data_IF_145335797555
#
_entry.id   IF_145335797555
#
_cell.length_a   1.000
_cell.length_b   1.000
_cell.length_c   1.000
_cell.angle_alpha   90.00
_cell.angle_beta   90.00
_cell.angle_gamma   90.00
#
_symmetry.space_group_name_H-M   'P 1'
#
loop_
_entity.id
_entity.type
_entity.pdbx_description
1 polymer ?
#
# COMPACT_ATOMS: atom_id res chain seq x y z
N UNK A 1 -8.71 3.65 -46.63
CA UNK A 1 -7.60 2.85 -47.20
C UNK A 1 -6.92 1.58 -46.22
N UNK A 2 -7.88 0.63 -45.89
CA UNK A 2 -7.96 -0.95 -46.80
C UNK A 2 -6.33 -1.04 -46.88
N UNK A 3 -5.32 -1.99 -46.52
CA UNK A 3 -5.70 -3.40 -46.11
C UNK A 3 -4.22 -3.49 -44.83
N UNK A 4 -4.09 -4.86 -43.99
CA UNK A 4 -4.96 -6.12 -44.21
C UNK A 4 -4.30 -6.97 -43.08
N UNK A 5 -5.10 -7.78 -43.02
CA UNK A 5 -5.12 -9.00 -41.98
C UNK A 5 -4.38 -9.97 -42.13
N UNK A 6 -3.41 -10.18 -40.89
CA UNK A 6 -2.31 -11.41 -40.95
C UNK A 6 -3.22 -12.13 -39.91
N UNK A 7 -4.06 -13.72 -39.98
CA UNK A 7 -3.94 -14.51 -39.23
C UNK A 7 -2.58 -15.50 -39.08
N UNK A 8 -2.21 -15.62 -38.14
CA UNK A 8 -1.72 -17.18 -37.86
C UNK A 8 -1.87 -18.00 -36.99
N UNK A 9 -2.13 -19.48 -36.57
CA UNK A 9 -3.15 -19.95 -36.06
C UNK A 9 -2.45 -20.28 -34.87
N UNK A 10 -3.53 -20.48 -33.50
CA UNK A 10 -3.12 -20.56 -32.01
C UNK A 10 -2.78 -22.24 -32.40
N UNK A 11 -1.11 -22.85 -32.02
CA UNK A 11 -1.15 -23.98 -31.93
C UNK A 11 -2.12 -24.42 -30.86
N UNK A 12 -2.69 -25.33 -30.86
CA UNK A 12 -3.71 -26.03 -29.22
C UNK A 12 -2.07 -26.90 -28.80
N UNK A 13 -1.11 -26.59 -28.09
CA UNK A 13 -0.65 -27.39 -27.46
C UNK A 13 -1.85 -28.40 -26.77
N UNK A 14 -2.05 -29.61 -27.30
CA UNK A 14 -2.99 -30.54 -26.78
C UNK A 14 -1.85 -31.24 -25.82
N UNK A 15 -1.82 -31.40 -24.34
CA UNK A 15 -0.56 -31.67 -23.52
C UNK A 15 -1.99 -33.36 -23.69
N UNK A 16 -1.05 -34.15 -24.46
CA UNK A 16 -1.36 -35.51 -24.52
C UNK A 16 -0.72 -36.16 -23.14
N UNK A 17 -1.70 -36.03 -21.87
CA UNK A 17 -0.99 -37.11 -21.03
C UNK A 17 -1.06 -38.51 -21.30
N UNK A 18 0.35 -38.62 -21.81
CA UNK A 18 0.56 -40.27 -21.80
C UNK A 18 0.69 -41.22 -20.41
N UNK A 19 -0.84 -41.51 -20.15
CA UNK A 19 -0.83 -42.42 -18.96
C UNK A 19 -0.02 -43.61 -19.15
N UNK A 20 1.16 -43.31 -18.46
CA UNK A 20 1.89 -45.15 -18.52
C UNK A 20 0.54 -46.08 -17.92
N UNK A 21 0.59 -46.91 -18.62
CA UNK A 21 -0.12 -48.15 -17.30
C UNK A 21 0.88 -48.80 -16.40
N UNK A 22 1.23 -48.50 -15.08
CA UNK A 22 1.74 -49.14 -14.30
C UNK A 22 1.78 -47.84 -13.48
N UNK A 23 1.24 -47.56 -12.84
CA UNK A 23 0.61 -47.00 -11.46
C UNK A 23 -0.64 -47.47 -10.78
N UNK A 24 0.11 -48.05 -9.48
CA UNK A 24 -1.36 -48.74 -8.35
C UNK A 24 -2.41 -48.04 -8.31
N UNK A 25 -3.98 -48.75 -8.09
CA UNK A 25 -4.68 -48.06 -7.69
C UNK A 25 -5.32 -47.63 -6.45
N UNK A 26 -4.49 -46.47 -6.04
CA UNK A 26 -4.49 -45.65 -4.87
C UNK A 26 -5.65 -45.01 -5.26
N UNK A 27 -6.91 -44.80 -5.05
CA UNK A 27 -7.87 -44.18 -4.53
C UNK A 27 -6.94 -43.01 -4.01
N UNK A 28 -6.99 -41.76 -4.98
CA UNK A 28 -6.39 -40.24 -4.69
C UNK A 28 -8.39 -39.88 -4.33
N UNK A 29 -8.68 -39.71 -2.96
CA UNK A 29 -9.63 -38.96 -2.57
C UNK A 29 -9.13 -37.72 -3.12
N UNK A 30 -10.71 -37.26 -3.57
CA UNK A 30 -9.76 -35.69 -4.18
C UNK A 30 -10.22 -34.76 -2.84
N UNK A 31 -10.02 -34.87 -1.90
CA UNK A 31 -10.28 -34.29 -0.41
C UNK A 31 -8.85 -33.38 -0.13
N UNK A 32 -7.85 -33.92 -0.43
CA UNK A 32 -6.45 -33.88 0.46
C UNK A 32 -5.06 -33.94 -0.75
N UNK A 33 -5.60 -32.38 -1.11
CA UNK A 33 -4.57 -31.99 -2.13
C UNK A 33 -3.51 -32.38 -3.11
N UNK A 34 -3.46 -33.52 -3.16
CA UNK A 34 -2.66 -34.62 -4.21
C UNK A 34 -1.85 -34.47 -3.60
N UNK A 35 -1.74 -34.88 -1.99
CA UNK A 35 -0.86 -35.30 -1.62
C UNK A 35 -0.82 -37.18 -1.08
N UNK A 36 0.34 -38.07 -1.90
CA UNK A 36 0.37 -39.25 -1.60
C UNK A 36 0.14 -39.41 -0.64
N UNK A 37 -0.27 -40.06 -0.34
CA UNK A 37 -0.37 -41.17 0.91
C UNK A 37 0.92 -42.09 1.03
N UNK A 38 1.74 -41.66 0.28
CA UNK A 38 3.34 -42.14 0.38
C UNK A 38 4.11 -41.75 1.55
N UNK A 39 3.49 -40.62 1.99
CA UNK A 39 4.48 -40.41 3.46
C UNK A 39 4.59 -41.87 4.21
N UNK A 40 5.90 -42.89 3.52
CA UNK A 40 5.86 -44.12 4.02
C UNK A 40 6.38 -43.75 5.37
N UNK A 41 5.48 -44.79 6.39
CA UNK A 41 5.77 -44.59 7.58
C UNK A 41 6.91 -43.73 8.57
N UNK A 42 6.52 -42.63 8.75
CA UNK A 42 7.57 -41.64 9.75
C UNK A 42 8.26 -43.61 10.37
N UNK A 43 9.53 -43.25 10.42
CA UNK A 43 10.21 -44.63 10.29
C UNK A 43 9.94 -44.31 11.66
N UNK A 44 8.96 -45.14 12.24
CA UNK A 44 8.73 -45.87 13.59
C UNK A 44 10.26 -47.00 13.21
N UNK A 45 11.35 -46.70 14.04
CA UNK A 45 12.10 -47.33 14.36
C UNK A 45 12.04 -47.41 15.71
N UNK A 46 11.09 -47.68 16.53
CA UNK A 46 10.23 -48.24 17.34
C UNK A 46 9.64 -49.31 16.78
N UNK A 47 9.83 -49.98 17.41
CA UNK A 47 8.48 -51.43 17.93
C UNK A 47 7.26 -50.18 18.28
N UNK A 48 6.02 -50.26 18.55
CA UNK A 48 5.53 -49.22 19.16
C UNK A 48 5.69 -50.60 20.48
N UNK A 49 6.26 -49.89 21.64
CA UNK A 49 6.41 -50.07 22.55
C UNK A 49 6.63 -49.47 23.96
N UNK A 50 5.38 -49.09 23.73
CA UNK A 50 5.14 -48.28 25.62
C UNK A 50 5.91 -47.28 26.16
N UNK A 51 6.18 -46.23 24.78
CA UNK A 51 6.21 -44.93 24.71
C UNK A 51 5.53 -43.74 24.34
N UNK A 52 4.91 -44.43 23.14
CA UNK A 52 3.92 -43.64 22.10
C UNK A 52 2.44 -44.52 23.59
N UNK A 53 2.15 -45.03 24.08
CA UNK A 53 1.68 -45.44 25.07
C UNK A 53 2.07 -44.62 26.66
N UNK A 54 2.14 -43.32 26.46
CA UNK A 54 1.96 -42.40 28.05
C UNK A 54 1.45 -43.86 29.33
N UNK A 55 1.61 -43.72 30.56
CA UNK A 55 1.23 -44.70 31.35
C UNK A 55 -0.16 -44.31 31.78
N UNK A 56 -1.16 -45.39 30.72
CA UNK A 56 -2.48 -45.16 31.70
C UNK A 56 -3.50 -43.77 30.61
N UNK A 57 -3.28 -43.84 29.64
CA UNK A 57 -4.23 -42.73 28.96
C UNK A 57 -4.45 -41.40 28.17
N UNK A 58 -4.95 -42.10 26.54
CA UNK A 58 -5.39 -40.54 26.30
C UNK A 58 -4.10 -39.71 25.71
N UNK A 59 -3.29 -40.48 24.59
CA UNK A 59 -3.00 -40.04 23.10
C UNK A 59 -3.38 -40.71 22.13
N UNK A 60 -4.98 -40.45 21.58
CA UNK A 60 -5.38 -41.33 21.15
C UNK A 60 -4.90 -40.21 18.87
N UNK A 61 -4.78 -41.20 18.37
CA UNK A 61 -3.96 -40.30 17.51
C UNK A 61 -4.58 -41.75 16.04
N UNK A 62 -5.29 -40.69 15.10
CA UNK A 62 -6.55 -41.96 14.22
C UNK A 62 -5.72 -42.42 13.28
N UNK A 63 -5.18 -41.13 12.26
CA UNK A 63 -4.23 -41.38 11.13
C UNK A 63 -2.59 -41.83 11.20
N UNK A 64 -2.36 -41.47 12.30
CA UNK A 64 -0.75 -41.49 12.91
C UNK A 64 0.10 -41.07 12.42
N UNK A 65 -0.31 -39.81 11.90
CA UNK A 65 1.18 -38.83 11.59
C UNK A 65 1.43 -38.11 12.44
N UNK A 66 1.27 -38.67 13.90
CA UNK A 66 2.44 -37.95 15.49
C UNK A 66 1.88 -36.83 16.01
N UNK A 67 0.56 -36.33 15.93
CA UNK A 67 -0.82 -35.40 16.01
C UNK A 67 -1.07 -36.48 17.57
N UNK A 68 -2.23 -35.55 17.79
CA UNK A 68 -3.14 -36.34 18.45
C UNK A 68 -4.92 -35.99 18.32
N UNK A 69 -5.71 -37.07 18.13
CA UNK A 69 -6.76 -36.50 17.66
C UNK A 69 -7.60 -35.26 18.44
N UNK A 70 -6.89 -35.00 19.82
CA UNK A 70 -7.00 -34.00 20.69
C UNK A 70 -6.99 -32.64 20.50
N UNK A 71 -5.49 -32.56 20.05
CA UNK A 71 -4.91 -31.19 19.38
C UNK A 71 -4.97 -31.10 18.18
N UNK A 72 -5.82 -31.96 17.27
CA UNK A 72 -6.26 -31.18 15.79
C UNK A 72 -7.63 -31.70 16.19
N UNK A 73 -8.05 -31.50 17.26
CA UNK A 73 -9.41 -30.61 17.38
C UNK A 73 -10.94 -31.60 17.21
N UNK A 74 -10.46 -33.16 17.46
CA UNK A 74 -11.66 -33.85 17.13
C UNK A 74 -13.24 -33.73 18.05
N UNK A 75 -14.25 -33.92 17.75
CA UNK A 75 -14.18 -34.87 17.09
C UNK A 75 -15.07 -34.29 15.61
N UNK A 76 -15.28 -32.83 15.48
CA UNK A 76 -16.14 -31.94 14.80
C UNK A 76 -15.06 -31.03 14.08
N UNK A 77 -14.11 -30.83 13.92
CA UNK A 77 -13.21 -29.65 13.47
C UNK A 77 -12.85 -29.78 12.14
N UNK A 78 -12.62 -29.43 11.08
CA UNK A 78 -12.80 -29.22 9.59
C UNK A 78 -12.26 -28.60 8.87
N UNK A 79 -10.88 -28.28 8.95
CA UNK A 79 -10.95 -27.12 8.63
C UNK A 79 -10.72 -26.37 7.39
N UNK A 80 -10.74 -27.52 6.39
CA UNK A 80 -10.90 -27.08 4.99
C UNK A 80 -12.18 -27.16 4.71
N UNK A 81 -12.94 -27.64 5.30
CA UNK A 81 -14.29 -28.23 5.05
C UNK A 81 -14.83 -29.29 3.87
N UNK A 82 -13.92 -29.49 3.29
CA UNK A 82 -13.89 -30.90 2.61
C UNK A 82 -15.11 -32.03 2.88
N UNK A 83 -15.40 -32.19 4.71
CA UNK A 83 -16.06 -33.63 5.10
C UNK A 83 -15.77 -34.08 6.09
N UNK A 84 -14.06 -34.33 5.88
CA UNK A 84 -13.21 -35.61 6.69
C UNK A 84 -12.50 -34.35 7.92
N UNK A 85 -12.92 -34.65 8.81
CA UNK A 85 -12.46 -33.93 10.30
C UNK A 85 -10.70 -34.31 10.29
N UNK A 86 -10.43 -33.41 10.80
CA UNK A 86 -8.88 -32.96 10.61
C UNK A 86 -8.28 -34.22 11.75
N UNK A 87 -8.60 -34.86 12.53
CA UNK A 87 -7.86 -35.98 13.00
C UNK A 87 -8.13 -37.26 12.32
N UNK A 88 -8.51 -36.90 11.18
CA UNK A 88 -8.60 -38.09 9.93
C UNK A 88 -7.99 -37.96 8.80
N UNK A 89 -7.80 -36.28 8.47
CA UNK A 89 -7.18 -35.68 7.19
C UNK A 89 -5.87 -35.91 7.54
N UNK A 90 -5.16 -35.79 6.17
CA UNK A 90 -3.60 -35.78 6.01
C UNK A 90 -3.45 -34.62 5.51
N UNK A 91 -3.72 -33.25 5.47
CA UNK A 91 -3.87 -32.34 5.34
C UNK A 91 -4.82 -31.28 5.36
N UNK A 92 -5.07 -30.62 6.43
CA UNK A 92 -6.12 -30.32 7.15
C UNK A 92 -6.51 -29.20 6.54
N UNK A 93 -5.68 -28.11 6.16
CA UNK A 93 -5.99 -27.43 5.16
C UNK A 93 -5.82 -26.84 4.02
N UNK A 94 -5.18 -28.23 3.41
CA UNK A 94 -5.56 -28.98 1.91
C UNK A 94 -4.63 -27.94 1.18
N UNK A 95 -3.16 -27.26 1.86
CA UNK A 95 -2.28 -26.39 1.15
C UNK A 95 -1.28 -27.19 0.73
N UNK A 96 -1.26 -28.60 0.33
CA UNK A 96 -0.33 -29.72 -0.07
C UNK A 96 0.73 -29.70 0.43
N UNK A 97 0.65 -29.71 2.49
CA UNK A 97 1.77 -30.04 3.25
C UNK A 97 1.08 -30.98 3.41
N UNK A 98 1.55 -31.41 4.56
CA UNK A 98 0.78 -33.12 5.55
C UNK A 98 1.34 -32.42 6.75
N UNK A 99 -0.07 -32.34 8.01
CA UNK A 99 0.33 -32.22 9.05
C UNK A 99 1.20 -32.68 9.75
N UNK A 100 2.05 -33.62 9.38
CA UNK A 100 2.96 -34.40 9.88
C UNK A 100 4.29 -33.66 9.55
N UNK A 101 4.11 -32.96 8.59
CA UNK A 101 5.20 -32.41 8.02
C UNK A 101 5.56 -30.93 8.64
N UNK A 102 4.30 -30.09 8.74
CA UNK A 102 4.10 -28.83 9.18
C UNK A 102 3.95 -28.85 10.65
N UNK A 103 3.61 -29.81 11.32
CA UNK A 103 3.95 -29.93 12.76
C UNK A 103 5.58 -29.93 13.14
N UNK A 104 6.36 -30.93 11.99
CA UNK A 104 7.38 -31.05 12.15
C UNK A 104 8.30 -29.72 11.89
N UNK A 105 8.07 -28.90 11.07
CA UNK A 105 8.37 -27.96 10.38
C UNK A 105 9.38 -28.62 9.76
N UNK A 106 8.67 -29.57 8.51
CA UNK A 106 9.30 -30.11 7.59
C UNK A 106 9.08 -29.90 6.24
N UNK A 107 9.31 -28.23 6.06
CA UNK A 107 9.19 -27.59 4.32
C UNK A 107 10.72 -28.23 3.43
N UNK A 108 10.36 -28.94 2.49
CA UNK A 108 11.49 -29.35 1.38
C UNK A 108 11.86 -27.89 1.15
N UNK A 109 13.15 -28.03 1.24
CA UNK A 109 14.09 -26.80 0.62
C UNK A 109 14.23 -25.75 1.48
N UNK A 110 14.16 -26.08 2.67
CA UNK A 110 14.51 -24.79 4.13
C UNK A 110 15.07 -25.87 4.55
N UNK A 111 16.32 -24.55 5.52
CA UNK A 111 16.99 -25.59 6.45
C UNK A 111 16.39 -25.49 8.17
N UNK A 112 15.08 -26.17 8.02
CA UNK A 112 14.18 -26.23 8.87
C UNK A 112 14.68 -26.69 9.91
N UNK A 113 14.89 -26.72 11.11
CA UNK A 113 15.29 -27.68 12.12
C UNK A 113 13.94 -28.60 12.77
N UNK A 114 14.11 -29.90 12.30
CA UNK A 114 12.37 -30.39 12.13
C UNK A 114 12.58 -30.43 14.21
N UNK A 115 11.73 -30.18 14.45
CA UNK A 115 10.69 -30.28 15.96
C UNK A 115 10.67 -32.53 15.80
N UNK A 116 11.16 -32.86 16.87
CA UNK A 116 10.42 -34.22 17.11
C UNK A 116 9.55 -33.97 17.83
N UNK A 117 8.30 -34.61 17.47
CA UNK A 117 6.69 -34.89 17.57
C UNK A 117 7.07 -36.12 18.48
N UNK A 118 6.13 -36.18 19.15
CA UNK A 118 5.78 -37.04 20.23
C UNK A 118 4.03 -36.89 20.27
N UNK A 119 3.30 -38.00 20.24
CA UNK A 119 1.91 -37.76 20.26
C UNK A 119 2.02 -36.96 21.87
N UNK A 120 0.81 -36.15 21.25
CA UNK A 120 -0.15 -34.57 22.26
C UNK A 120 1.13 -33.83 22.34
N UNK A 121 1.80 -33.64 20.89
CA UNK A 121 2.60 -32.08 20.84
C UNK A 121 1.51 -30.91 20.28
N UNK A 122 1.47 -30.14 20.51
CA UNK A 122 0.96 -28.67 20.04
C UNK A 122 0.84 -28.58 18.34
N UNK A 123 1.44 -29.28 17.59
CA UNK A 123 1.97 -28.81 16.29
C UNK A 123 3.18 -27.71 16.39
N UNK A 124 3.62 -27.56 15.38
CA UNK A 124 4.12 -25.94 15.10
C UNK A 124 3.27 -24.80 15.19
N UNK A 125 3.48 -23.83 15.50
CA UNK A 125 2.86 -22.35 15.28
C UNK A 125 4.49 -21.72 14.25
N UNK A 126 4.60 -20.97 13.15
CA UNK A 126 5.37 -20.26 12.94
C UNK A 126 5.25 -18.79 12.60
N UNK A 127 3.75 -18.41 12.76
CA UNK A 127 3.19 -17.45 12.99
C UNK A 127 3.92 -16.68 14.17
N UNK A 128 2.72 -15.41 14.41
CA UNK A 128 2.79 -14.83 15.99
C UNK A 128 1.74 -14.29 15.99
N UNK A 129 0.84 -14.22 15.35
CA UNK A 129 -0.34 -13.32 14.77
C UNK A 129 -1.51 -14.17 15.24
N UNK A 130 -2.05 -15.97 15.11
CA UNK A 130 -3.15 -15.90 14.81
C UNK A 130 -3.73 -17.44 15.85
N UNK A 131 -2.40 -17.99 16.44
CA UNK A 131 -2.15 -19.07 17.35
C UNK A 131 -3.13 -19.96 16.36
N UNK A 132 -3.44 -19.69 15.27
CA UNK A 132 -4.00 -21.58 14.27
C UNK A 132 -2.28 -22.01 14.04
N UNK A 133 -1.93 -23.16 14.58
CA UNK A 133 -0.82 -24.15 14.21
C UNK A 133 -0.79 -24.70 12.75
N UNK A 134 0.15 -24.22 12.20
CA UNK A 134 0.68 -24.21 10.78
C UNK A 134 -0.06 -25.38 10.20
N UNK A 135 -0.45 -26.84 10.52
CA UNK A 135 -1.05 -27.68 10.09
C UNK A 135 -2.60 -27.63 9.53
N UNK A 136 -3.09 -26.27 10.40
CA UNK A 136 -4.81 -25.92 9.67
C UNK A 136 -4.41 -24.31 9.42
N UNK A 137 -3.27 -23.99 9.27
CA UNK A 137 -3.49 -22.73 8.92
C UNK A 137 -2.50 -22.97 7.37
N UNK A 138 -2.94 -22.43 6.44
CA UNK A 138 -2.73 -22.41 5.37
C UNK A 138 -2.03 -21.47 4.63
N UNK A 139 -1.72 -20.49 5.29
CA UNK A 139 -0.46 -19.04 5.46
C UNK A 139 0.51 -19.22 6.45
N UNK A 140 1.27 -19.81 6.60
CA UNK A 140 1.85 -20.29 7.99
C UNK A 140 2.31 -19.01 8.89
N UNK A 141 2.90 -18.16 7.97
CA UNK A 141 3.50 -17.01 8.34
C UNK A 141 2.67 -15.57 8.52
N UNK A 142 1.51 -15.77 7.63
CA UNK A 142 1.10 -14.72 7.73
C UNK A 142 1.12 -13.74 6.79
N UNK A 143 1.44 -14.03 6.00
CA UNK A 143 2.61 -12.89 4.73
C UNK A 143 1.61 -12.48 3.67
N UNK A 144 0.41 -13.64 3.51
CA UNK A 144 -0.75 -13.10 2.46
C UNK A 144 -0.25 -14.08 1.66
N UNK A 145 0.61 -14.95 1.53
CA UNK A 145 1.03 -15.89 0.12
C UNK A 145 0.90 -17.63 0.73
N UNK A 146 -0.26 -18.19 0.30
CA UNK A 146 -0.29 -19.76 1.06
C UNK A 146 0.99 -20.93 1.11
N UNK A 147 0.80 -21.50 1.83
CA UNK A 147 2.03 -22.16 1.82
C UNK A 147 2.26 -23.57 0.61
N UNK A 148 1.11 -23.10 -0.37
CA UNK A 148 1.15 -24.08 -1.33
C UNK A 148 1.85 -23.12 -2.53
N UNK A 149 1.66 -22.06 -2.38
CA UNK A 149 2.09 -20.61 -3.33
C UNK A 149 3.28 -20.48 -3.27
N UNK A 150 4.02 -20.56 -2.03
CA UNK A 150 5.16 -20.23 -1.56
C UNK A 150 6.21 -21.71 -2.05
N UNK A 151 5.49 -22.92 -1.85
CA UNK A 151 6.26 -24.44 -2.43
C UNK A 151 6.45 -23.71 -3.87
N UNK A 152 5.48 -23.15 -4.62
CA UNK A 152 5.87 -23.28 -5.99
C UNK A 152 6.48 -22.07 -5.97
N UNK A 153 6.81 -20.81 -5.14
CA UNK A 153 7.98 -19.87 -5.43
C UNK A 153 9.01 -20.11 -5.35
N UNK A 154 9.29 -21.53 -4.31
CA UNK A 154 10.19 -21.47 -3.48
C UNK A 154 10.92 -20.59 -2.50
N UNK A 155 9.69 -20.00 -1.90
CA UNK A 155 9.87 -19.24 -0.63
C UNK A 155 9.81 -20.21 0.93
N UNK A 156 9.83 -19.88 1.88
CA UNK A 156 9.73 -20.41 2.95
C UNK A 156 8.36 -19.70 3.91
N UNK A 157 8.18 -21.12 4.04
CA UNK A 157 6.86 -21.10 4.51
C UNK A 157 6.26 -20.22 6.27
N UNK A 158 7.33 -20.46 6.67
CA UNK A 158 7.59 -20.06 8.09
C UNK A 158 8.44 -18.30 8.41
N UNK A 159 8.37 -17.65 6.93
CA UNK A 159 9.42 -16.88 7.41
C UNK A 159 8.95 -15.84 5.87
N UNK A 160 7.87 -14.73 6.33
CA UNK A 160 7.38 -13.82 5.28
C UNK A 160 8.53 -13.13 4.40
N UNK A 161 9.89 -13.03 4.89
CA UNK A 161 11.13 -12.46 3.80
C UNK A 161 12.03 -13.60 4.09
N UNK A 162 11.96 -14.54 3.02
CA UNK A 162 13.09 -15.31 2.62
C UNK A 162 14.12 -15.05 2.98
N UNK A 163 14.73 -14.09 2.10
CA UNK A 163 16.04 -13.85 2.16
C UNK A 163 16.45 -12.82 3.20
N UNK A 164 15.57 -12.17 3.98
CA UNK A 164 15.97 -11.20 4.87
C UNK A 164 16.27 -9.79 4.19
N UNK A 165 15.33 -9.38 2.96
CA UNK A 165 16.32 -8.11 2.58
C UNK A 165 15.60 -6.85 2.66
N UNK A 166 14.35 -7.08 3.14
CA UNK A 166 13.39 -5.97 3.42
C UNK A 166 12.15 -6.37 2.57
N UNK A 167 11.78 -6.96 1.89
CA UNK A 167 11.13 -7.30 0.86
C UNK A 167 10.18 -8.46 1.36
N UNK A 168 8.92 -8.54 1.60
CA UNK A 168 8.32 -9.52 1.73
C UNK A 168 8.05 -10.55 0.61
N UNK A 169 7.59 -11.94 0.88
CA UNK A 169 7.60 -12.98 -0.20
C UNK A 169 6.54 -12.52 -1.54
N UNK A 170 5.12 -11.96 -0.60
CA UNK A 170 4.28 -11.75 -1.24
C UNK A 170 4.70 -10.19 -2.33
N UNK A 171 5.34 -9.61 -1.96
CA UNK A 171 5.56 -8.29 -2.39
C UNK A 171 6.51 -8.86 -3.23
N UNK A 172 7.12 -9.28 -3.59
CA UNK A 172 8.24 -10.09 -4.78
C UNK A 172 7.64 -10.58 -5.78
N UNK A 173 6.96 -11.49 -4.68
CA UNK A 173 5.80 -12.26 -6.29
C UNK A 173 4.94 -11.63 -6.97
N UNK A 174 4.55 -10.57 -6.50
CA UNK A 174 3.60 -9.08 -7.44
C UNK A 174 4.46 -8.71 -8.26
N UNK A 175 5.66 -8.23 -7.41
CA UNK A 175 6.84 -7.67 -8.41
C UNK A 175 7.62 -7.99 -9.28
N UNK A 176 7.54 -9.72 -9.42
CA UNK A 176 8.03 -10.31 -10.67
C UNK A 176 9.85 -10.01 -9.84
N UNK A 177 9.72 -10.17 -8.58
CA UNK A 177 11.16 -10.47 -7.94
C UNK A 177 10.86 -11.67 -7.80
N UNK A 178 12.62 -12.50 -7.20
CA UNK A 178 12.74 -13.39 -6.60
C UNK A 178 13.21 -13.33 -5.71
N UNK A 179 12.43 -13.78 -4.05
CA UNK A 179 12.30 -13.75 -2.52
C UNK A 179 13.48 -14.36 -2.09
N UNK A 180 14.33 -15.50 -2.94
CA UNK A 180 15.05 -16.21 -2.26
C UNK A 180 16.72 -15.21 -2.43
N UNK A 181 16.71 -14.14 -2.85
CA UNK A 181 17.98 -13.77 -3.21
C UNK A 181 17.99 -12.43 -2.90
N UNK A 182 18.28 -11.68 -2.42
CA UNK A 182 18.61 -10.54 -1.48
C UNK A 182 18.73 -9.42 -2.43
N UNK A 183 19.49 -9.48 -3.70
CA UNK A 183 19.73 -8.95 -4.88
C UNK A 183 18.80 -8.81 -6.06
N UNK A 184 17.93 -9.13 -5.51
CA UNK A 184 16.74 -8.81 -6.09
C UNK A 184 15.60 -8.44 -6.11
N UNK A 185 15.32 -7.25 -6.13
CA UNK A 185 14.48 -6.45 -5.39
C UNK A 185 13.32 -5.70 -5.83
N UNK A 186 12.09 -5.61 -5.60
CA UNK A 186 11.23 -4.59 -6.03
C UNK A 186 11.63 -2.61 -6.19
N UNK A 187 11.14 -2.09 -7.45
CA UNK A 187 11.79 -0.90 -7.27
C UNK A 187 11.14 0.12 -5.97
N UNK A 188 12.79 0.78 -6.15
CA UNK A 188 12.84 1.47 -4.95
C UNK A 188 12.02 2.87 -4.66
N UNK A 189 11.08 3.11 -5.84
CA UNK A 189 9.88 3.66 -5.77
C UNK A 189 8.30 3.35 -5.56
N UNK A 190 7.98 2.05 -5.69
CA UNK A 190 7.04 1.24 -5.65
C UNK A 190 6.26 1.91 -4.14
N UNK A 191 4.92 2.23 -4.49
CA UNK A 191 3.90 1.71 -3.51
C UNK A 191 3.54 0.27 -3.27
N UNK A 192 3.05 -0.67 -2.41
CA UNK A 192 2.81 -1.58 -2.55
C UNK A 192 1.70 -1.21 -1.29
N UNK A 193 0.09 -2.00 -1.57
CA UNK A 193 -0.47 -2.30 0.04
C UNK A 193 -1.01 -3.55 0.21
N UNK A 194 -0.53 -4.11 0.99
CA UNK A 194 -0.79 -5.76 1.19
C UNK A 194 -2.25 -5.66 1.85
N UNK A 195 -3.04 -6.69 1.11
CA UNK A 195 -4.32 -6.40 1.95
C UNK A 195 -4.64 -7.59 2.98
N UNK A 196 -5.28 -7.18 4.20
CA UNK A 196 -5.41 -9.11 5.18
C UNK A 196 -5.94 -10.04 4.60
N UNK A 197 -4.77 -10.67 4.52
CA UNK A 197 -5.43 -12.38 3.86
C UNK A 197 -7.04 -12.73 4.62
N UNK A 198 -7.55 -13.47 3.97
CA UNK A 198 -8.67 -13.92 4.04
C UNK A 198 -8.82 -14.83 3.54
N UNK A 199 -8.38 -16.24 4.47
CA UNK A 199 -8.66 -17.70 3.90
C UNK A 199 -9.62 -18.00 3.20
N UNK A 200 -9.99 -18.47 1.69
CA UNK A 200 -10.88 -18.53 1.33
C UNK A 200 -11.52 -20.17 1.96
N UNK A 201 -12.56 -20.13 1.45
CA UNK A 201 -13.49 -21.75 1.80
C UNK A 201 -12.91 -22.09 0.99
N UNK A 202 -11.71 -23.21 0.61
CA UNK A 202 -11.63 -23.72 -0.47
C UNK A 202 -11.38 -23.24 -1.78
N UNK A 203 -9.97 -22.89 -2.32
CA UNK A 203 -9.40 -22.75 -3.37
C UNK A 203 -9.94 -21.08 -3.46
N UNK A 204 -9.38 -20.26 -3.11
CA UNK A 204 -9.93 -18.83 -3.31
C UNK A 204 -8.27 -18.23 -4.22
N UNK A 205 -8.54 -18.04 -5.35
CA UNK A 205 -7.28 -17.22 -6.34
C UNK A 205 -7.37 -15.95 -5.38
N UNK A 206 -6.18 -15.29 -5.38
CA UNK A 206 -6.18 -13.86 -5.18
C UNK A 206 -7.29 -12.86 -5.47
N UNK A 207 -7.46 -11.85 -4.79
CA UNK A 207 -8.28 -10.72 -5.41
C UNK A 207 -7.50 -9.38 -5.72
N UNK A 208 -7.41 -9.77 -7.10
CA UNK A 208 -6.87 -8.45 -7.38
C UNK A 208 -7.92 -7.09 -7.43
N UNK A 209 -8.19 -6.10 -6.90
CA UNK A 209 -8.80 -4.95 -6.51
C UNK A 209 -7.73 -3.76 -7.18
N UNK A 210 -8.50 -3.04 -8.69
CA UNK A 210 -8.18 -1.70 -8.97
C UNK A 210 -7.83 -0.45 -7.79
N UNK A 211 -6.94 0.36 -7.42
CA UNK A 211 -7.13 1.17 -6.91
C UNK A 211 -6.59 2.33 -7.27
N UNK A 212 -7.93 3.22 -7.91
CA UNK A 212 -7.49 4.61 -8.34
C UNK A 212 -6.87 5.58 -7.11
N UNK A 213 -5.83 5.77 -7.28
CA UNK A 213 -5.04 6.73 -6.57
C UNK A 213 -5.49 8.29 -7.58
N UNK A 214 -5.66 9.46 -6.53
CA UNK A 214 -5.66 10.41 -7.13
C UNK A 214 -5.05 11.62 -6.36
N UNK A 215 -3.74 12.04 -6.34
CA UNK A 215 -2.81 13.37 -6.02
C UNK A 215 -4.02 14.54 -6.00
N UNK A 216 -4.79 14.83 -4.91
CA UNK A 216 -5.44 15.84 -4.48
C UNK A 216 -4.55 17.02 -4.02
N UNK A 217 -4.48 18.31 -4.08
CA UNK A 217 -3.33 18.90 -3.59
C UNK A 217 -4.24 19.63 -2.44
N UNK A 218 -3.75 19.32 -1.46
CA UNK A 218 -4.19 19.62 -0.26
C UNK A 218 -3.82 20.71 0.64
N UNK A 219 -2.62 21.14 0.34
CA UNK A 219 -2.29 22.89 0.63
C UNK A 219 -1.79 23.57 -0.23
N UNK A 220 -1.50 24.84 -0.57
CA UNK A 220 -1.36 25.60 -1.28
C UNK A 220 -1.37 27.11 -0.57
N UNK A 221 -0.55 27.42 -1.33
CA UNK A 221 0.10 29.26 -0.75
C UNK A 221 -0.16 30.25 -1.87
N UNK A 222 -1.23 30.79 -1.94
CA UNK A 222 -1.73 32.19 -2.97
C UNK A 222 -1.50 33.38 -2.58
N UNK A 223 -0.74 34.19 -3.69
CA UNK A 223 -0.28 35.61 -3.35
C UNK A 223 -0.82 36.54 -4.31
N UNK A 224 -1.99 37.41 -3.85
CA UNK A 224 -2.54 37.87 -5.16
C UNK A 224 -1.18 39.35 -5.18
N UNK A 225 -0.43 39.80 -6.31
CA UNK A 225 0.02 40.91 -6.58
C UNK A 225 -0.90 41.40 -7.64
N UNK A 226 -1.21 43.32 -7.17
CA UNK A 226 -1.59 43.72 -7.48
C UNK A 226 -1.04 44.81 -8.62
N UNK A 227 -0.92 45.38 -9.91
CA UNK A 227 -0.50 46.60 -10.31
C UNK A 227 -1.53 47.68 -9.67
N UNK A 228 -1.10 48.86 -9.19
CA UNK A 228 -2.02 49.53 -8.45
C UNK A 228 -1.45 51.19 -9.11
N UNK A 229 -1.27 51.39 -10.36
CA UNK A 229 -1.02 52.34 -11.15
C UNK A 229 -2.31 53.14 -11.37
N UNK A 230 -2.48 53.92 -12.01
CA UNK A 230 -3.99 54.84 -12.23
C UNK A 230 -4.99 54.05 -13.06
N UNK A 231 -4.33 53.80 -14.01
CA UNK A 231 -4.75 52.56 -15.22
C UNK A 231 -5.11 51.21 -14.43
N UNK A 232 -4.88 51.03 -13.30
CA UNK A 232 -5.53 50.13 -12.73
C UNK A 232 -6.72 49.91 -11.90
N UNK A 233 -7.46 51.07 -11.68
CA UNK A 233 -8.55 51.49 -11.34
C UNK A 233 -10.17 50.43 -11.44
N UNK A 234 -10.51 50.28 -12.68
CA UNK A 234 -11.30 49.49 -12.88
C UNK A 234 -11.11 47.77 -12.61
N UNK A 235 -9.83 47.08 -12.73
CA UNK A 235 -9.44 46.01 -11.91
C UNK A 235 -9.61 45.98 -10.61
N UNK A 236 -9.27 47.11 -10.09
CA UNK A 236 -9.23 47.27 -8.85
C UNK A 236 -10.56 46.95 -7.74
N UNK A 237 -11.67 47.71 -8.81
CA UNK A 237 -12.72 47.57 -8.18
C UNK A 237 -13.47 46.71 -8.55
N UNK A 238 -13.20 45.64 -9.58
CA UNK A 238 -13.68 44.43 -10.20
C UNK A 238 -13.39 43.70 -8.63
N UNK A 239 -12.18 43.88 -8.48
CA UNK A 239 -11.09 42.61 -7.46
C UNK A 239 -12.34 42.88 -6.46
N UNK A 240 -12.26 43.82 -5.61
CA UNK A 240 -13.10 44.13 -4.62
C UNK A 240 -14.48 43.42 -4.34
N UNK A 241 -15.29 43.45 -5.51
CA UNK A 241 -16.46 42.75 -5.46
C UNK A 241 -16.27 41.29 -5.97
N UNK A 242 -15.38 40.91 -6.34
CA UNK A 242 -15.30 39.14 -6.65
C UNK A 242 -14.42 38.49 -6.40
N UNK A 243 -13.59 38.90 -5.61
CA UNK A 243 -12.26 38.12 -5.18
C UNK A 243 -12.63 37.05 -4.19
N UNK A 244 -14.18 37.08 -3.24
CA UNK A 244 -15.15 36.33 -2.15
C UNK A 244 -15.01 35.16 -2.88
N UNK A 245 -15.39 35.21 -4.03
CA UNK A 245 -15.68 34.27 -5.10
C UNK A 245 -14.49 33.43 -5.57
N UNK A 246 -13.64 34.32 -6.44
CA UNK A 246 -12.24 33.59 -6.33
C UNK A 246 -11.52 32.30 -5.03
N UNK A 247 -11.52 32.98 -3.74
CA UNK A 247 -10.71 32.72 -3.09
C UNK A 247 -11.89 31.52 -2.29
N UNK A 248 -13.03 31.65 -2.23
CA UNK A 248 -14.02 30.78 -2.23
C UNK A 248 -13.91 29.59 -3.20
N UNK A 249 -13.62 29.61 -4.42
CA UNK A 249 -13.35 28.46 -5.30
C UNK A 249 -12.22 27.40 -4.76
N UNK A 250 -11.04 28.63 -4.63
CA UNK A 250 -9.90 28.03 -4.45
C UNK A 250 -10.10 26.98 -2.91
N UNK A 251 -10.68 27.42 -2.13
CA UNK A 251 -10.90 26.66 -0.71
C UNK A 251 -11.89 25.64 -0.85
N UNK A 252 -12.56 25.54 -1.96
CA UNK A 252 -13.53 24.46 -2.18
C UNK A 252 -12.52 23.27 -3.03
N UNK A 253 -11.71 23.47 -3.89
CA UNK A 253 -11.11 22.86 -4.38
C UNK A 253 -9.33 22.46 -3.73
N UNK A 254 -8.78 23.09 -2.69
CA UNK A 254 -7.80 23.21 -1.59
C UNK A 254 -8.43 23.21 -0.64
N UNK A 255 -8.47 22.25 0.56
CA UNK A 255 -8.79 22.36 1.85
C UNK A 255 -7.87 23.34 2.56
N UNK A 256 -6.37 23.65 2.48
CA UNK A 256 -5.55 24.19 2.69
C UNK A 256 -5.13 25.16 2.59
N UNK A 257 -5.82 26.63 2.42
CA UNK A 257 -4.91 27.78 1.51
C UNK A 257 -4.74 28.26 2.29
N UNK A 258 -3.57 29.21 2.40
CA UNK A 258 -3.26 30.57 2.82
C UNK A 258 -2.92 31.74 2.10
N UNK A 259 -3.51 32.66 2.15
CA UNK A 259 -3.89 33.86 0.92
C UNK A 259 -2.75 34.91 1.56
N UNK A 260 -2.32 35.40 0.84
CA UNK A 260 -1.74 36.76 0.70
C UNK A 260 -2.51 37.91 -0.12
N UNK A 261 -1.94 38.80 0.11
CA UNK A 261 -2.38 40.15 -0.63
C UNK A 261 -0.97 41.66 -0.98
N UNK A 262 -0.40 41.77 -2.10
CA UNK A 262 0.48 42.37 -1.92
C UNK A 262 -0.27 43.33 -3.37
N UNK A 263 0.23 44.33 -3.17
CA UNK A 263 0.64 46.07 -4.78
C UNK A 263 1.70 46.00 -4.90
N UNK A 264 1.64 46.79 -6.30
CA UNK A 264 3.33 47.09 -6.97
C UNK A 264 2.69 48.60 -7.40
N UNK A 265 3.54 49.37 -8.09
CA UNK A 265 3.42 50.26 -8.58
C UNK A 265 4.43 50.84 -9.34
N UNK A 266 5.36 51.74 -9.10
CA UNK A 266 6.85 52.09 -9.87
C UNK A 266 7.83 51.89 -8.83
N UNK A 267 8.87 52.04 -9.33
CA UNK A 267 10.56 52.22 -8.05
C UNK A 267 9.77 53.68 -8.04
N UNK A 268 10.45 53.65 -6.69
CA UNK A 268 10.06 55.12 -5.54
C UNK A 268 11.40 55.75 -6.12
N UNK A 269 11.54 57.41 -6.80
CA UNK A 269 12.27 58.36 -6.92
C UNK A 269 12.07 59.55 -5.56
N UNK A 270 12.73 59.09 -4.24
CA UNK A 270 13.15 59.97 -3.31
C UNK A 270 11.79 60.88 -2.80
N UNK A 271 11.46 61.32 -1.71
CA UNK A 271 11.31 60.06 -0.39
C UNK A 271 9.94 59.56 -0.47
N UNK A 272 9.10 59.76 -1.59
CA UNK A 272 7.43 58.89 -1.74
C UNK A 272 8.04 57.84 -1.88
N UNK A 273 7.37 57.27 -1.32
CA UNK A 273 6.74 55.64 -1.26
C UNK A 273 7.30 54.71 -0.33
N UNK A 274 7.74 55.90 0.73
CA UNK A 274 7.68 55.06 2.33
C UNK A 274 6.15 54.50 3.06
N UNK A 275 5.91 53.34 3.96
CA UNK A 275 5.02 53.77 4.59
C UNK A 275 4.65 54.85 5.76
N UNK A 276 3.14 55.06 5.12
CA UNK A 276 2.77 56.83 5.47
C UNK A 276 2.79 57.98 4.60
N UNK A 277 3.80 57.79 3.73
CA UNK A 277 4.26 58.75 2.66
C UNK A 277 3.62 58.44 1.15
N UNK A 278 2.34 59.17 0.98
CA UNK A 278 1.90 58.83 -0.40
C UNK A 278 2.71 58.98 -1.95
N UNK A 279 2.85 57.67 -2.68
CA UNK A 279 3.91 57.99 -3.82
C UNK A 279 4.33 56.72 -4.28
N UNK A 280 5.32 56.37 -5.70
CA UNK A 280 5.86 55.27 -6.16
C UNK A 280 6.29 54.31 -5.52
N UNK A 281 5.79 52.82 -4.93
CA UNK A 281 6.63 51.79 -4.51
C UNK A 281 6.66 50.88 -4.76
N UNK A 282 7.61 50.19 -5.18
CA UNK A 282 8.36 48.47 -5.60
C UNK A 282 7.30 47.54 -4.98
N UNK A 283 7.05 47.38 -3.72
CA UNK A 283 6.09 46.31 -3.34
C UNK A 283 5.79 46.67 -2.00
N UNK A 284 4.33 46.68 -2.05
CA UNK A 284 3.34 46.64 -0.40
C UNK A 284 2.95 45.47 -0.15
N UNK A 285 2.98 45.07 0.82
CA UNK A 285 2.27 43.62 1.10
C UNK A 285 1.19 43.83 1.89
N UNK A 286 -0.01 44.21 1.84
CA UNK A 286 -1.44 44.41 1.95
C UNK A 286 -1.86 43.50 3.18
N UNK A 287 -2.04 42.19 3.20
CA UNK A 287 -1.78 41.22 3.84
C UNK A 287 -0.75 40.24 3.44
N UNK A 288 -0.54 39.64 5.12
CA UNK A 288 0.82 39.12 4.66
C UNK A 288 -0.31 37.13 4.57
N UNK A 289 0.57 36.40 4.17
CA UNK A 289 0.40 35.49 3.89
C UNK A 289 -0.44 34.50 5.43
N UNK A 290 -2.06 33.97 5.10
CA UNK A 290 -2.79 33.57 6.21
C UNK A 290 -3.50 32.76 5.73
N UNK A 291 -4.41 31.80 7.08
CA UNK A 291 -5.32 31.22 6.53
C UNK A 291 -6.44 31.79 6.78
N UNK A 292 -6.80 32.95 7.20
CA UNK A 292 -8.02 33.77 7.38
C UNK A 292 -7.79 34.84 5.63
N UNK A 293 -8.86 33.71 5.29
CA UNK A 293 -9.24 34.53 3.92
C UNK A 293 -9.79 35.65 4.12
N UNK A 294 -10.52 35.72 4.89
CA UNK A 294 -11.29 37.10 4.81
C UNK A 294 -10.43 38.29 5.36
N UNK A 295 -9.14 37.75 5.56
CA UNK A 295 -8.41 39.10 5.35
C UNK A 295 -7.60 39.15 4.35
N UNK A 296 -7.90 38.86 3.42
CA UNK A 296 -7.61 39.07 2.07
C UNK A 296 -8.78 39.79 1.53
N UNK A 297 -9.98 39.63 1.82
CA UNK A 297 -11.24 40.75 1.26
C UNK A 297 -10.73 41.92 1.71
N UNK A 298 -10.31 41.94 3.01
CA UNK A 298 -10.20 43.16 3.79
C UNK A 298 -9.38 43.91 3.14
N UNK A 299 -8.25 43.18 3.00
CA UNK A 299 -7.37 43.89 1.98
C UNK A 299 -7.30 45.01 1.00
N UNK A 300 -8.04 44.30 -0.02
CA UNK A 300 -8.42 44.69 -1.44
C UNK A 300 -10.05 45.78 -0.59
N UNK A 301 -10.10 45.56 -0.04
CA UNK A 301 -11.36 46.63 -0.04
C UNK A 301 -10.74 47.97 0.67
N UNK A 302 -9.30 48.12 1.05
CA UNK A 302 -9.06 49.02 1.45
C UNK A 302 -7.67 49.32 0.37
N UNK A 303 -7.18 48.44 -0.34
CA UNK A 303 -6.49 49.26 -1.73
C UNK A 303 -7.17 49.84 -2.77
N UNK A 304 -6.66 51.19 -2.99
CA UNK A 304 -6.83 52.06 -3.42
C UNK A 304 -5.69 52.54 -4.90
N UNK A 305 -6.03 52.61 -5.89
CA UNK A 305 -4.87 53.20 -7.04
C UNK A 305 -3.65 54.12 -6.13
N UNK A 306 -2.82 54.80 -6.82
CA UNK A 306 -2.03 55.48 -6.28
C UNK A 306 -2.17 56.61 -6.68
N UNK A 307 -3.35 56.65 -7.67
CA UNK A 307 -4.03 57.77 -7.96
C UNK A 307 -4.82 58.59 -6.46
N UNK A 308 -6.00 57.44 -6.63
CA UNK A 308 -6.48 57.68 -5.18
C UNK A 308 -6.07 58.35 -4.42
N UNK A 309 -4.84 57.33 -3.77
CA UNK A 309 -4.32 57.52 -2.05
C UNK A 309 -3.67 58.74 -2.13
N UNK A 310 -2.98 59.16 -3.53
CA UNK A 310 -1.99 60.60 -3.76
C UNK A 310 -3.12 61.98 -4.14
N UNK A 311 -4.34 61.38 -4.21
CA UNK A 311 -5.32 62.71 -4.55
C UNK A 311 -4.72 63.30 -6.03
N UNK A 312 -4.08 62.55 -7.01
CA UNK A 312 -3.99 63.09 -8.11
C UNK A 312 -2.58 63.75 -8.26
N UNK A 313 -1.47 63.29 -7.62
CA UNK A 313 -0.24 63.60 -7.29
C UNK A 313 0.63 62.93 -8.29
N UNK A 314 0.39 61.54 -8.13
CA UNK A 314 0.91 60.36 -8.37
C UNK A 314 0.21 59.47 -9.65
N UNK A 315 0.43 59.48 -10.70
CA UNK A 315 -0.36 58.43 -11.75
C UNK A 315 -0.13 56.85 -12.38
N UNK A 316 1.53 56.90 -12.07
CA UNK A 316 1.67 55.37 -11.97
C UNK A 316 2.32 55.66 -14.26
N UNK A 317 2.18 56.84 -13.81
CA UNK A 317 2.40 57.80 -15.43
C UNK A 317 3.65 57.26 -16.68
N UNK A 318 4.56 56.92 -15.80
CA UNK A 318 6.21 56.81 -16.49
C UNK A 318 5.92 54.56 -16.91
N UNK A 319 5.74 54.82 -18.48
CA UNK A 319 5.61 53.32 -18.55
C UNK A 319 7.19 53.24 -18.42
N UNK A 320 7.66 51.83 -17.66
CA UNK A 320 7.04 50.53 -16.99
C UNK A 320 6.93 50.44 -16.19
N UNK A 321 5.77 50.30 -15.23
CA UNK A 321 5.80 49.29 -13.88
C UNK A 321 6.60 48.29 -13.43
N UNK A 322 7.30 48.57 -12.11
CA UNK A 322 8.04 47.63 -11.33
C UNK A 322 7.59 46.22 -10.97
N UNK A 323 6.72 45.96 -11.80
CA UNK A 323 6.58 44.50 -11.73
C UNK A 323 7.52 43.04 -11.30
N UNK A 324 8.60 43.65 -11.96
CA UNK A 324 9.42 42.17 -12.38
C UNK A 324 10.36 42.53 -10.44
N UNK A 325 10.30 43.56 -9.74
CA UNK A 325 11.27 43.81 -8.71
C UNK A 325 10.23 43.42 -7.65
N UNK A 326 8.54 43.64 -7.85
CA UNK A 326 7.82 43.45 -7.06
C UNK A 326 7.59 41.70 -6.90
N UNK A 327 7.52 40.76 -7.52
CA UNK A 327 7.79 39.71 -7.88
C UNK A 327 9.17 39.31 -6.80
N UNK A 328 10.27 39.29 -7.52
CA UNK A 328 11.24 39.05 -6.77
C UNK A 328 11.34 39.45 -5.43
N UNK A 329 10.80 40.93 -4.90
CA UNK A 329 10.90 40.90 -3.73
C UNK A 329 9.54 39.60 -2.92
N UNK A 330 8.58 39.61 -3.28
CA UNK A 330 7.83 38.52 -2.96
C UNK A 330 8.35 37.54 -2.44
N UNK A 331 9.28 36.73 -3.61
CA UNK A 331 9.61 35.26 -3.64
C UNK A 331 11.02 35.33 -2.41
N UNK A 332 11.70 36.63 -2.18
CA UNK A 332 12.51 36.62 -1.57
C UNK A 332 12.42 37.12 -0.03
N UNK A 333 11.10 37.60 0.08
CA UNK A 333 10.42 37.58 1.23
C UNK A 333 10.51 39.21 1.83
N UNK A 334 10.81 39.73 1.12
CA UNK A 334 11.27 41.36 1.02
C UNK A 334 10.28 42.12 1.26
N UNK A 335 9.77 43.50 0.66
CA UNK A 335 8.57 44.01 0.78
C UNK A 335 8.41 45.00 1.88
N UNK A 336 7.94 46.27 2.06
CA UNK A 336 7.41 47.07 3.22
C UNK A 336 6.07 46.31 3.77
N UNK A 337 6.39 46.11 4.87
CA UNK A 337 4.58 46.09 5.60
C UNK A 337 4.12 47.20 6.03
N UNK A 338 2.64 47.29 5.33
CA UNK A 338 2.15 48.74 6.05
C UNK A 338 0.75 48.16 6.59
#
# INVERSE_FOLDING_TARGET
>A
MKRSIGQLPWLAVVLAASCSPGQDNTTVIAADAGVRRDVGPVRDTGPVTGRDAGPAGSCVDTDRDGLSDTVEGAPMLDTDGDGMPDFRDVDSDNDGYTDADEAARRYPRYDSMPRALTCGSSGDNCDGTDSVPNQRDADSDDDGLTDREEFMAGTNPCSADTDSDGATDLIESAAMSDGRSADSRPPENSLYVVLPYYPPPMMGMHEFREFTFSTRIRLADVFFLVDNSASMQPVIAALRTGLDTIVRGVQMAIPDVRVGVGSFDSMPFLPSGQPGSPGDYTLWIRQAMSPDVAASQRAFNTMRTIDDDTGGRFFGGDNPEDQTEAIYEVIAGGGSRG
#
